data_IF_955788831619
#
_entry.id   IF_955788831619
#
_cell.length_a   1.000
_cell.length_b   1.000
_cell.length_c   1.000
_cell.angle_alpha   90.00
_cell.angle_beta   90.00
_cell.angle_gamma   90.00
#
_symmetry.space_group_name_H-M   'P 1'
#
loop_
_entity.id
_entity.type
_entity.pdbx_description
1 polymer ?
#
# COMPACT_ATOMS: atom_id res chain seq x y z
N UNK A 1 -11.83 1.33 20.02
CA UNK A 1 -12.26 2.23 19.12
C UNK A 1 -10.95 1.32 17.71
N UNK A 2 -11.33 0.70 16.79
CA UNK A 2 -10.65 -0.55 15.71
C UNK A 2 -9.75 1.17 15.06
N UNK A 3 -8.32 1.36 15.70
CA UNK A 3 -7.44 2.34 14.54
C UNK A 3 -7.56 2.40 13.24
N UNK A 4 -8.38 3.12 12.71
CA UNK A 4 -7.97 3.39 11.24
C UNK A 4 -6.83 4.08 10.26
N UNK A 5 -6.16 3.45 9.49
CA UNK A 5 -4.67 4.15 8.96
C UNK A 5 -5.63 4.44 7.61
N UNK A 6 -5.06 5.73 6.98
CA UNK A 6 -5.42 6.29 6.06
C UNK A 6 -3.86 6.46 4.86
N UNK A 7 -3.62 6.06 3.80
CA UNK A 7 -2.98 5.68 3.02
C UNK A 7 -3.12 6.92 1.84
N UNK A 8 -2.50 8.12 1.37
CA UNK A 8 -2.51 8.96 0.67
C UNK A 8 -2.02 7.95 -1.28
N UNK A 9 -2.11 7.58 -2.35
CA UNK A 9 -1.55 7.35 -3.22
C UNK A 9 -2.21 8.47 -4.48
N UNK A 10 -0.87 8.60 -5.12
CA UNK A 10 -0.78 9.71 -6.70
C UNK A 10 -2.40 8.53 -7.39
N UNK A 11 -3.17 9.85 -7.87
CA UNK A 11 -4.29 9.37 -8.67
C UNK A 11 -3.92 8.16 -10.58
N UNK A 12 -2.09 8.35 -10.54
CA UNK A 12 -1.67 7.83 -11.65
C UNK A 12 -1.73 6.09 -11.29
N UNK A 13 -0.88 6.01 -9.74
CA UNK A 13 -0.59 5.16 -9.17
C UNK A 13 -1.26 4.58 -8.89
N UNK A 14 -2.58 5.07 -8.59
CA UNK A 14 -3.93 4.34 -7.95
C UNK A 14 -4.98 3.42 -9.11
N UNK A 15 -4.76 4.04 -10.61
CA UNK A 15 -4.95 3.65 -11.97
C UNK A 15 -4.01 2.37 -11.87
N UNK A 16 -2.82 2.18 -12.09
CA UNK A 16 -1.83 1.24 -11.85
C UNK A 16 -2.65 -0.01 -11.01
N UNK A 17 -2.58 0.24 -9.85
CA UNK A 17 -3.06 -0.37 -8.89
C UNK A 17 -4.23 -1.22 -9.31
N UNK A 18 -5.57 -0.40 -9.51
CA UNK A 18 -6.47 -1.43 -9.84
C UNK A 18 -6.40 -2.18 -11.25
N UNK A 19 -5.33 -1.56 -11.90
CA UNK A 19 -5.43 -2.74 -13.53
C UNK A 19 -4.84 -3.79 -12.76
N UNK A 20 -3.72 -3.80 -11.81
CA UNK A 20 -2.74 -4.95 -11.00
C UNK A 20 -4.01 -5.96 -10.53
N UNK A 21 -5.30 -5.38 -9.62
CA UNK A 21 -5.71 -5.46 -8.70
C UNK A 21 -7.04 -6.90 -9.86
N UNK A 22 -7.68 -6.16 -10.80
CA UNK A 22 -8.05 -6.56 -11.54
C UNK A 22 -7.77 -8.23 -12.59
N UNK A 23 -6.48 -7.66 -12.82
CA UNK A 23 -5.35 -8.98 -13.61
C UNK A 23 -5.32 -10.20 -12.24
N UNK A 24 -4.98 -9.96 -10.91
CA UNK A 24 -4.98 -10.67 -10.14
C UNK A 24 -6.02 -11.50 -9.84
N UNK A 25 -7.33 -10.07 -9.74
CA UNK A 25 -8.46 -11.23 -9.47
C UNK A 25 -8.85 -12.12 -10.56
N UNK A 26 -8.75 -12.16 -11.49
CA UNK A 26 -9.21 -12.72 -12.75
C UNK A 26 -8.28 -13.94 -13.08
N UNK A 27 -6.65 -13.95 -12.49
CA UNK A 27 -6.02 -15.24 -12.15
C UNK A 27 -6.08 -16.04 -10.91
N UNK A 28 -7.05 -15.57 -9.87
CA UNK A 28 -6.95 -16.12 -8.69
C UNK A 28 -8.92 -16.89 -8.69
N UNK A 29 -9.15 -16.24 -9.53
CA UNK A 29 -11.06 -16.58 -9.50
C UNK A 29 -11.84 -15.92 -8.06
N UNK A 30 -11.17 -14.94 -7.61
CA UNK A 30 -11.36 -14.46 -6.61
C UNK A 30 -11.69 -12.97 -6.48
N UNK A 31 -12.32 -12.01 -6.05
CA UNK A 31 -11.99 -10.26 -6.02
C UNK A 31 -11.19 -10.10 -4.93
N UNK A 32 -9.89 -9.73 -5.98
CA UNK A 32 -8.56 -8.92 -5.18
C UNK A 32 -9.11 -7.70 -4.58
N UNK A 33 -9.42 -6.68 -4.26
CA UNK A 33 -10.04 -5.42 -3.94
C UNK A 33 -8.28 -4.48 -4.52
N UNK A 34 -8.44 -3.52 -5.10
CA UNK A 34 -7.17 -2.71 -5.04
C UNK A 34 -6.90 -2.29 -3.44
N UNK A 35 -7.41 -1.84 -2.80
CA UNK A 35 -6.86 -1.48 -1.17
C UNK A 35 -6.42 -2.96 -0.41
N UNK A 36 -6.60 -4.32 -0.87
CA UNK A 36 -6.08 -5.44 -0.42
C UNK A 36 -4.34 -5.39 -0.85
N UNK A 37 -4.36 -4.66 -1.66
CA UNK A 37 -2.63 -4.82 -2.36
C UNK A 37 -2.50 -3.20 -1.21
N UNK A 38 -2.50 -2.06 -1.46
CA UNK A 38 -2.27 -1.19 -0.91
C UNK A 38 -1.63 -1.84 1.07
N UNK A 39 -2.81 -2.02 1.66
CA UNK A 39 -1.91 -2.73 3.05
C UNK A 39 -1.06 -3.79 2.86
N UNK A 40 -1.47 -4.96 1.78
CA UNK A 40 -0.48 -5.86 1.96
C UNK A 40 1.12 -4.88 1.75
N UNK A 41 1.13 -4.14 0.78
CA UNK A 41 2.39 -3.57 0.66
C UNK A 41 2.70 -2.77 1.64
N UNK A 42 2.01 -1.68 2.43
CA UNK A 42 2.19 -1.27 3.74
C UNK A 42 2.68 -2.06 4.53
N UNK A 43 2.40 -3.75 4.63
CA UNK A 43 2.54 -4.42 6.09
C UNK A 43 3.79 -4.84 6.16
N UNK A 44 4.00 -5.31 4.55
CA UNK A 44 5.71 -5.46 3.20
C UNK A 44 6.52 -4.21 4.33
N UNK A 45 6.22 -3.16 3.70
CA UNK A 45 7.06 -2.02 4.08
C UNK A 45 7.34 -1.55 4.90
N UNK A 46 6.63 -1.27 6.29
CA UNK A 46 6.81 -1.05 7.21
C UNK A 46 7.44 -2.00 8.18
N UNK A 47 7.60 -2.61 7.93
CA UNK A 47 8.43 -4.05 8.71
C UNK A 47 9.96 -3.78 8.17
N UNK A 48 10.12 -2.82 7.48
CA UNK A 48 10.90 -2.85 6.80
C UNK A 48 11.55 -1.04 7.21
N UNK A 49 11.09 -0.48 7.99
CA UNK A 49 10.97 1.50 8.04
C UNK A 49 11.22 1.10 9.57
N UNK A 50 12.29 1.41 10.30
CA UNK A 50 13.06 1.31 11.54
C UNK A 50 12.54 3.49 12.32
N UNK A 51 12.69 3.54 12.89
CA UNK A 51 12.24 4.51 13.64
C UNK A 51 13.44 5.51 13.55
N UNK A 52 14.51 4.77 13.46
CA UNK A 52 16.03 5.66 12.68
C UNK A 52 15.60 6.13 11.83
N UNK A 53 15.21 5.38 10.25
CA UNK A 53 15.05 5.66 9.21
C UNK A 53 13.65 6.72 9.34
N UNK A 54 12.83 7.09 9.88
CA UNK A 54 12.05 7.95 10.09
C UNK A 54 12.80 9.18 10.53
N UNK A 55 13.24 9.48 11.50
CA UNK A 55 14.49 10.25 11.59
C UNK A 55 15.50 11.13 11.11
N UNK A 56 15.60 9.92 10.40
CA UNK A 56 16.87 10.33 9.27
C UNK A 56 15.99 10.69 8.13
N UNK A 57 14.89 10.80 7.42
CA UNK A 57 14.05 11.17 6.79
C UNK A 57 13.80 12.36 7.10
N UNK A 58 13.51 12.77 8.46
CA UNK A 58 13.24 14.33 8.66
C UNK A 58 13.87 15.54 8.52
N UNK A 59 15.55 14.64 8.55
CA UNK A 59 16.41 15.81 8.25
C UNK A 59 16.98 16.25 7.05
N UNK A 60 16.12 15.10 6.07
CA UNK A 60 16.73 15.10 4.64
C UNK A 60 15.39 16.15 4.06
N UNK A 61 14.71 16.54 4.65
CA UNK A 61 13.77 17.05 3.92
C UNK A 61 13.62 18.93 4.30
#
# INVERSE_FOLDING_TARGET
MSKSHSVRVRPDRWREIEKHAWKLSQEAGKLVKPTDIVDAVILLKTKEIELEDVDAARKNR
#
